data_IF_671985999496
#
_entry.id   IF_671985999496
#
_cell.length_a   1.000
_cell.length_b   1.000
_cell.length_c   1.000
_cell.angle_alpha   90.00
_cell.angle_beta   90.00
_cell.angle_gamma   90.00
#
_symmetry.space_group_name_H-M   'P 1'
#
loop_
_entity.id
_entity.type
_entity.pdbx_description
1 polymer ?
#
# COMPACT_ATOMS: atom_id res chain seq x y z
N UNK A 1 -22.69 33.04 4.48
CA UNK A 1 -22.17 31.62 4.44
C UNK A 1 -21.03 31.48 5.12
N UNK A 2 -21.17 30.36 6.11
CA UNK A 2 -19.90 29.80 6.99
C UNK A 2 -18.93 29.33 5.56
N UNK A 3 -17.75 30.04 6.06
CA UNK A 3 -16.46 29.54 4.97
C UNK A 3 -16.18 28.14 5.86
N UNK A 4 -16.61 26.76 5.79
CA UNK A 4 -16.30 25.80 6.12
C UNK A 4 -14.47 25.87 6.16
N UNK A 5 -14.03 25.92 7.55
CA UNK A 5 -12.59 25.59 6.90
C UNK A 5 -12.54 24.31 6.55
N UNK A 6 -11.09 24.60 5.51
CA UNK A 6 -10.68 23.10 4.85
C UNK A 6 -9.87 22.23 5.94
N UNK A 7 -10.64 21.27 5.84
CA UNK A 7 -10.17 19.78 6.79
C UNK A 7 -8.53 19.96 6.86
N UNK A 8 -8.15 20.18 8.29
CA UNK A 8 -6.74 20.53 8.28
C UNK A 8 -5.69 19.04 8.07
N UNK A 9 -7.13 17.87 8.30
CA UNK A 9 -5.87 16.44 7.57
C UNK A 9 -5.69 16.72 5.94
N UNK A 10 -6.55 17.57 5.30
CA UNK A 10 -6.67 17.43 3.58
C UNK A 10 -5.52 17.92 3.44
N UNK A 11 -5.23 19.63 4.39
CA UNK A 11 -4.35 20.47 4.00
C UNK A 11 -2.87 19.82 4.87
N UNK A 12 -2.95 19.11 5.52
CA UNK A 12 -1.48 18.72 5.50
C UNK A 12 -0.71 17.44 4.47
N UNK A 13 -1.84 16.88 3.91
CA UNK A 13 -1.62 16.05 2.55
C UNK A 13 -1.40 16.77 1.69
N UNK A 14 -2.45 17.83 1.22
CA UNK A 14 -1.84 18.57 -0.28
C UNK A 14 -0.33 19.70 0.42
N UNK A 15 -0.41 20.33 1.26
CA UNK A 15 1.11 20.80 1.97
C UNK A 15 2.60 19.87 1.26
N UNK A 16 1.95 18.46 1.92
CA UNK A 16 3.43 17.34 1.69
C UNK A 16 3.74 17.67 0.06
N UNK A 17 2.87 17.55 -0.88
CA UNK A 17 2.53 17.23 -2.21
C UNK A 17 3.50 18.53 -2.50
N UNK A 18 3.26 19.84 -2.36
CA UNK A 18 3.61 20.95 -2.57
C UNK A 18 5.05 20.77 -2.25
N UNK A 19 5.24 19.82 -1.42
CA UNK A 19 6.99 20.08 -0.85
C UNK A 19 7.83 18.59 -1.67
N UNK A 20 6.97 18.24 -2.65
CA UNK A 20 7.39 17.10 -3.22
C UNK A 20 8.38 17.25 -4.53
N UNK A 21 8.61 16.56 -4.96
CA UNK A 21 9.55 17.10 -6.36
C UNK A 21 9.41 16.00 -7.54
N UNK A 22 9.47 14.88 -6.99
CA UNK A 22 9.12 13.27 -8.06
C UNK A 22 7.43 12.80 -7.31
N UNK A 23 7.62 11.38 -8.06
CA UNK A 23 6.67 11.01 -7.91
C UNK A 23 6.43 9.85 -6.15
N UNK A 24 4.94 9.68 -6.08
CA UNK A 24 5.07 9.42 -4.34
C UNK A 24 4.03 8.05 -4.74
N UNK A 25 5.22 7.47 -3.24
CA UNK A 25 4.71 5.87 -2.74
C UNK A 25 3.02 5.75 -2.19
N UNK A 26 1.95 5.44 -2.98
CA UNK A 26 0.69 5.17 -2.04
C UNK A 26 0.75 3.61 -1.41
N UNK A 27 0.39 3.37 0.35
CA UNK A 27 1.07 2.18 0.71
C UNK A 27 -0.57 2.03 1.42
N UNK A 28 -0.41 0.42 1.52
CA UNK A 28 -1.52 -0.20 2.22
C UNK A 28 -1.20 -1.93 2.36
N UNK A 29 -1.82 -2.25 3.42
CA UNK A 29 -1.60 -3.82 3.77
C UNK A 29 -2.77 -4.59 3.65
N UNK A 30 -2.51 -5.80 3.59
CA UNK A 30 -3.35 -6.65 3.53
C UNK A 30 -2.36 -8.03 4.37
N UNK A 31 -3.06 -8.91 5.08
CA UNK A 31 -2.59 -9.68 5.96
C UNK A 31 -4.04 -10.62 6.83
N UNK A 32 -3.31 -11.91 7.13
CA UNK A 32 -3.96 -12.82 8.14
C UNK A 32 -2.69 -13.50 8.95
N UNK A 33 -3.06 -13.22 9.84
CA UNK A 33 -2.40 -13.33 10.88
C UNK A 33 -2.57 -14.80 11.44
N UNK A 34 -1.53 -15.89 12.29
CA UNK A 34 -2.05 -16.54 13.25
C UNK A 34 -3.29 -16.90 14.18
N UNK A 35 -4.27 -16.46 14.45
CA UNK A 35 -5.08 -16.44 15.21
C UNK A 35 -5.90 -17.73 16.07
N UNK A 36 -4.82 -19.02 15.89
CA UNK A 36 -5.45 -20.06 16.82
C UNK A 36 -6.58 -21.16 15.85
N UNK A 37 -7.23 -20.37 15.09
CA UNK A 37 -8.13 -20.99 14.20
C UNK A 37 -7.84 -21.04 12.75
N UNK A 38 -6.76 -19.67 12.18
CA UNK A 38 -6.36 -20.03 11.14
C UNK A 38 -4.92 -20.73 11.26
N UNK A 39 -4.63 -22.13 9.98
CA UNK A 39 -3.93 -22.70 10.59
C UNK A 39 -2.61 -21.75 10.05
N UNK A 40 -1.06 -21.85 10.20
CA UNK A 40 -0.30 -21.12 10.02
C UNK A 40 0.48 -21.22 8.36
N UNK A 41 0.38 -22.11 8.32
CA UNK A 41 0.19 -22.88 6.58
C UNK A 41 -0.47 -21.21 6.12
N UNK A 42 -1.41 -21.29 5.93
CA UNK A 42 -2.37 -20.15 5.67
C UNK A 42 -2.41 -18.80 5.55
N UNK A 43 -1.31 -18.20 6.14
CA UNK A 43 -1.20 -16.98 7.04
C UNK A 43 -0.06 -16.15 6.08
N UNK A 44 -0.87 -14.93 5.84
CA UNK A 44 0.54 -14.29 5.05
C UNK A 44 0.37 -12.68 5.09
N UNK A 45 1.38 -11.69 5.07
CA UNK A 45 1.42 -10.57 5.44
C UNK A 45 1.70 -9.88 3.75
N UNK A 46 0.75 -8.91 3.34
CA UNK A 46 1.55 -7.88 2.01
C UNK A 46 1.52 -6.83 1.89
N UNK A 47 2.69 -5.95 1.62
CA UNK A 47 2.54 -4.53 1.82
C UNK A 47 2.82 -4.40 0.17
N UNK A 48 1.92 -3.64 0.14
CA UNK A 48 1.87 -3.05 -1.45
C UNK A 48 2.20 -1.63 -1.44
N UNK A 49 3.04 -1.02 -2.47
CA UNK A 49 2.78 0.13 -2.96
C UNK A 49 2.64 0.49 -4.44
N UNK A 50 1.70 1.53 -4.61
CA UNK A 50 1.42 2.37 -6.09
C UNK A 50 2.37 3.31 -6.19
N UNK A 51 3.32 3.22 -7.34
CA UNK A 51 4.26 4.60 -7.28
C UNK A 51 3.49 5.13 -8.58
N UNK A 52 3.03 6.74 -8.01
CA UNK A 52 2.20 7.94 -8.87
C UNK A 52 2.90 9.23 -9.17
N UNK A 53 3.44 9.35 -10.52
CA UNK A 53 3.77 10.97 -10.84
C UNK A 53 3.06 11.89 -10.43
N UNK A 54 3.24 13.45 -9.78
CA UNK A 54 2.83 14.28 -9.22
C UNK A 54 1.52 14.42 -10.41
N UNK A 55 2.14 15.13 -11.48
CA UNK A 55 1.31 15.46 -12.74
C UNK A 55 0.25 13.96 -13.79
N UNK A 56 0.18 13.09 -12.78
CA UNK A 56 -1.06 11.88 -13.15
C UNK A 56 -1.61 11.89 -12.21
N UNK A 57 -1.74 12.56 -10.67
CA UNK A 57 -2.94 12.36 -9.52
C UNK A 57 -3.81 12.90 -10.07
N UNK A 58 -4.39 13.91 -10.52
CA UNK A 58 -5.61 14.25 -10.75
C UNK A 58 -5.82 13.31 -11.54
N UNK A 59 -5.48 13.49 -12.57
CA UNK A 59 -6.24 12.55 -13.59
C UNK A 59 -6.33 10.71 -13.07
N UNK A 60 -5.91 10.29 -12.09
CA UNK A 60 -6.22 9.19 -11.59
C UNK A 60 -6.99 9.04 -10.51
N UNK A 61 -7.06 10.10 -9.74
CA UNK A 61 -7.73 10.46 -8.69
C UNK A 61 -9.43 10.75 -9.46
N UNK A 62 -9.62 11.03 -10.44
CA UNK A 62 -11.02 11.42 -11.25
C UNK A 62 -11.23 10.02 -11.93
N UNK A 63 -10.50 9.05 -12.22
CA UNK A 63 -10.80 8.06 -12.59
C UNK A 63 -11.27 6.87 -12.37
N UNK A 64 -10.15 6.94 -10.99
CA UNK A 64 -10.99 5.52 -9.86
C UNK A 64 -12.29 6.55 -9.14
N UNK A 65 -12.40 7.82 -9.21
CA UNK A 65 -13.97 8.18 -8.26
C UNK A 65 -14.75 8.00 -9.23
N UNK A 66 -14.57 8.05 -10.64
CA UNK A 66 -15.77 8.07 -11.78
C UNK A 66 -16.28 6.23 -12.19
N UNK A 67 -15.19 5.29 -11.99
CA UNK A 67 -15.09 3.89 -11.63
C UNK A 67 -16.00 3.48 -10.15
N UNK A 68 -15.43 3.84 -9.42
CA UNK A 68 -16.43 3.93 -8.37
C UNK A 68 -18.01 3.82 -7.97
N UNK A 69 -18.37 4.85 -8.87
CA UNK A 69 -19.20 5.93 -8.80
C UNK A 69 -19.51 6.18 -7.54
N UNK A 70 -18.72 6.94 -6.95
CA UNK A 70 -18.61 7.46 -5.78
C UNK A 70 -17.28 8.06 -4.84
N UNK A 71 -17.68 8.40 -3.87
CA UNK A 71 -16.26 9.09 -2.85
C UNK A 71 -15.23 8.05 -1.75
N UNK A 72 -16.03 6.67 -1.97
CA UNK A 72 -15.67 5.66 -1.06
C UNK A 72 -15.39 4.24 -1.53
N UNK A 73 -14.21 3.89 -1.31
CA UNK A 73 -14.00 2.81 -1.82
C UNK A 73 -13.54 1.65 -1.00
N UNK A 74 -13.70 0.72 -0.96
CA UNK A 74 -12.97 -0.40 -0.41
C UNK A 74 -12.98 -1.77 -0.65
N UNK A 75 -12.08 -2.33 -1.65
CA UNK A 75 -12.32 -3.74 -2.35
C UNK A 75 -12.80 -4.76 -2.05
N UNK A 76 -12.81 -4.94 -0.99
CA UNK A 76 -13.25 -6.17 -0.04
C UNK A 76 -14.94 -6.07 -0.20
N UNK A 77 -15.46 -4.67 0.15
CA UNK A 77 -16.62 -4.61 0.04
C UNK A 77 -17.46 -4.86 -1.23
N UNK A 78 -16.25 -4.28 -2.04
CA UNK A 78 -16.89 -4.00 -3.92
C UNK A 78 -17.30 -5.50 -4.09
N UNK A 79 -16.20 -6.91 -3.93
CA UNK A 79 -15.94 -7.77 -4.29
C UNK A 79 -16.94 -8.95 -3.76
N UNK A 80 -17.91 -8.47 -2.98
CA UNK A 80 -19.05 -8.86 -2.39
C UNK A 80 -20.47 -8.84 -3.37
N UNK A 81 -20.52 -8.13 -4.29
CA UNK A 81 -21.18 -8.30 -5.46
C UNK A 81 -21.12 -8.16 -7.02
N UNK A 82 -21.83 -8.68 -7.45
CA UNK A 82 -21.05 -8.34 -9.30
C UNK A 82 -21.01 -7.48 -9.71
N UNK A 83 -21.64 -6.13 -9.30
CA UNK A 83 -21.25 -4.90 -10.13
C UNK A 83 -19.68 -4.68 -9.60
N UNK A 84 -19.53 -4.65 -8.28
CA UNK A 84 -18.32 -4.75 -7.48
C UNK A 84 -17.22 -5.16 -7.97
N UNK A 85 -17.45 -6.28 -8.26
CA UNK A 85 -16.61 -7.10 -9.81
C UNK A 85 -16.24 -6.36 -10.42
N UNK A 86 -17.14 -6.11 -11.72
CA UNK A 86 -16.70 -6.06 -12.35
C UNK A 86 -15.96 -4.23 -12.28
N UNK A 87 -16.70 -3.51 -11.35
CA UNK A 87 -16.04 -2.31 -11.30
C UNK A 87 -14.34 -2.43 -10.75
N UNK A 88 -13.81 -3.32 -9.79
CA UNK A 88 -12.65 -4.41 -9.13
C UNK A 88 -12.28 -4.29 -10.86
N UNK A 89 -12.51 -4.56 -11.60
CA UNK A 89 -11.91 -5.19 -12.60
C UNK A 89 -11.43 -3.64 -13.37
N UNK A 90 -12.37 -3.28 -13.81
CA UNK A 90 -12.44 -1.67 -14.36
C UNK A 90 -11.44 -0.55 -13.96
N UNK A 91 -11.06 -0.78 -12.44
CA UNK A 91 -9.80 -0.19 -11.84
C UNK A 91 -8.63 -0.78 -11.87
N UNK A 92 -8.66 -1.82 -12.23
CA UNK A 92 -7.19 -2.89 -12.11
C UNK A 92 -7.02 -2.27 -14.09
N UNK A 93 -7.48 -2.64 -14.64
CA UNK A 93 -7.44 -2.46 -15.92
C UNK A 93 -7.70 -0.77 -16.55
N UNK A 94 -7.83 0.21 -15.35
CA UNK A 94 -7.44 1.49 -15.39
C UNK A 94 -6.22 1.73 -15.00
N UNK A 95 -5.79 0.64 -14.33
CA UNK A 95 -4.19 1.45 -13.69
C UNK A 95 -3.29 0.76 -14.21
N UNK A 96 -3.85 -0.51 -15.13
CA UNK A 96 -2.85 -1.60 -16.38
C UNK A 96 -1.97 -0.87 -17.09
N UNK A 97 -3.53 0.25 -17.35
CA UNK A 97 -3.03 0.96 -18.88
C UNK A 97 -2.45 2.28 -18.76
N UNK A 98 -2.25 2.52 -17.38
CA UNK A 98 -1.11 3.55 -16.90
C UNK A 98 -0.28 3.07 -16.64
N UNK A 99 0.96 3.84 -16.40
CA UNK A 99 2.31 4.06 -15.72
C UNK A 99 2.57 3.36 -14.98
N UNK A 100 1.93 3.49 -13.63
CA UNK A 100 2.29 3.26 -12.21
C UNK A 100 2.45 2.02 -12.19
N UNK A 101 3.90 2.17 -11.49
CA UNK A 101 4.77 0.74 -10.61
C UNK A 101 3.94 0.77 -10.35
N UNK A 102 3.40 -1.07 -9.89
CA UNK A 102 3.25 -1.72 -8.52
C UNK A 102 3.98 -2.14 -7.77
N UNK A 103 4.57 -2.11 -6.49
CA UNK A 103 5.59 -2.46 -5.89
C UNK A 103 4.58 -3.70 -4.17
N UNK A 104 5.04 -4.82 -4.30
CA UNK A 104 4.58 -5.85 -3.58
C UNK A 104 6.05 -6.41 -2.93
N UNK A 105 6.28 -6.37 -1.46
CA UNK A 105 6.56 -7.04 -0.63
C UNK A 105 5.48 -7.99 0.20
N UNK A 106 6.22 -9.30 0.82
CA UNK A 106 5.12 -10.42 1.06
C UNK A 106 5.98 -11.10 2.10
N UNK A 107 5.43 -12.09 2.91
CA UNK A 107 5.97 -12.58 3.64
C UNK A 107 4.69 -13.94 4.17
N UNK A 108 5.26 -15.07 3.19
CA UNK A 108 4.07 -16.43 3.38
C UNK A 108 5.13 -17.53 3.56
N UNK A 109 4.57 -18.35 4.71
CA UNK A 109 3.71 -17.71 5.55
C UNK A 109 4.50 -16.57 6.99
N UNK A 110 3.33 -15.90 7.66
CA UNK A 110 3.78 -15.26 8.47
C UNK A 110 4.08 -16.20 10.02
N UNK A 111 5.48 -15.75 10.22
CA UNK A 111 5.81 -16.95 11.36
C UNK A 111 4.38 -17.28 12.59
N UNK A 112 4.64 -18.40 13.32
CA UNK A 112 4.22 -19.06 14.05
C UNK A 112 3.88 -18.43 15.61
N UNK A 113 4.65 -17.54 15.73
CA UNK A 113 4.65 -16.87 17.12
C UNK A 113 4.47 -15.12 16.74
N UNK A 114 4.09 -14.97 15.56
CA UNK A 114 3.94 -13.33 15.38
C UNK A 114 2.00 -13.48 15.27
N UNK A 115 2.03 -13.47 16.28
CA UNK A 115 0.14 -13.47 16.16
C UNK A 115 -0.56 -11.94 16.02
N UNK A 116 0.56 -11.26 16.13
CA UNK A 116 -0.47 -10.04 15.49
C UNK A 116 0.01 -9.30 13.70
N UNK A 117 1.26 -10.39 13.34
CA UNK A 117 1.55 -10.05 12.67
C UNK A 117 2.73 -8.90 12.20
N UNK A 118 2.99 -7.86 13.51
CA UNK A 118 4.09 -6.75 13.21
C UNK A 118 5.21 -7.31 12.91
N UNK A 119 6.13 -8.70 13.53
CA UNK A 119 7.40 -8.81 12.58
C UNK A 119 7.05 -9.17 11.26
N UNK A 120 5.98 -9.49 10.78
CA UNK A 120 6.31 -9.57 9.23
C UNK A 120 5.92 -8.36 8.71
N UNK A 121 4.90 -7.58 9.27
CA UNK A 121 4.95 -6.18 8.82
C UNK A 121 6.41 -5.35 8.94
N UNK A 122 7.24 -5.61 9.96
CA UNK A 122 8.15 -4.43 10.32
C UNK A 122 9.34 -5.02 9.05
N UNK A 123 9.25 -6.40 9.04
CA UNK A 123 10.16 -7.22 7.58
C UNK A 123 9.50 -6.69 5.97
N UNK A 124 8.52 -6.44 5.77
CA UNK A 124 7.82 -6.04 4.40
C UNK A 124 8.03 -4.77 4.36
N UNK A 125 7.63 -4.24 5.25
CA UNK A 125 7.52 -2.50 5.03
C UNK A 125 9.06 -2.02 5.38
N UNK A 126 10.06 -2.84 5.87
CA UNK A 126 11.33 -2.26 5.92
C UNK A 126 11.86 -2.15 4.36
N UNK A 127 11.96 -3.65 3.57
CA UNK A 127 12.45 -3.92 2.40
C UNK A 127 11.43 -2.85 1.21
N UNK A 128 10.19 -2.96 1.58
CA UNK A 128 9.52 -2.18 0.20
C UNK A 128 10.36 -0.69 0.68
N UNK A 129 10.22 -0.08 2.06
CA UNK A 129 10.84 1.51 2.11
C UNK A 129 12.40 1.43 1.38
N UNK A 130 13.33 0.58 1.62
CA UNK A 130 14.68 0.39 1.30
C UNK A 130 14.27 0.58 -0.05
N UNK A 131 13.68 -0.56 -1.12
CA UNK A 131 13.27 -0.47 -2.70
C UNK A 131 13.02 1.16 -3.04
N UNK A 132 11.94 1.62 -2.18
CA UNK A 132 11.52 2.66 -2.98
C UNK A 132 12.13 4.02 -2.94
N UNK A 133 13.11 4.25 -1.83
CA UNK A 133 13.61 5.15 -1.67
C UNK A 133 15.17 4.96 -2.08
N UNK A 134 15.58 3.81 -2.76
CA UNK A 134 16.84 4.20 -3.23
C UNK A 134 16.18 3.87 -4.82
N UNK A 135 15.11 3.57 -5.59
CA UNK A 135 14.79 4.01 -6.62
C UNK A 135 15.01 2.53 -7.51
N UNK A 136 14.24 2.44 -8.88
CA UNK A 136 14.68 1.27 -9.55
C UNK A 136 15.04 1.78 -11.22
N UNK A 137 16.37 1.33 -11.52
CA UNK A 137 16.88 1.79 -12.62
C UNK A 137 15.69 1.23 -14.11
N UNK A 138 15.29 2.21 -14.59
CA UNK A 138 14.27 2.16 -15.60
C UNK A 138 12.84 1.75 -15.50
N UNK A 139 12.65 1.54 -14.02
CA UNK A 139 11.30 1.16 -13.42
C UNK A 139 10.61 2.42 -12.34
N UNK A 140 11.28 3.05 -11.83
CA UNK A 140 10.97 4.34 -10.52
C UNK A 140 12.19 5.15 -10.23
N UNK A 141 12.06 6.67 -10.17
CA UNK A 141 13.07 7.13 -9.46
C UNK A 141 13.26 6.85 -7.85
N UNK A 142 14.18 7.27 -6.72
CA UNK A 142 14.28 7.54 -5.68
C UNK A 142 13.12 7.90 -5.28
N UNK A 143 12.05 7.31 -4.19
CA UNK A 143 10.86 8.40 -3.63
C UNK A 143 11.62 8.61 -2.25
N UNK A 144 10.78 10.34 -2.30
CA UNK A 144 11.37 10.83 -0.83
C UNK A 144 9.73 10.80 -0.13
N UNK A 145 8.38 10.74 -0.72
CA UNK A 145 7.47 10.50 0.02
C UNK A 145 6.58 9.32 -0.05
N UNK A 146 6.09 8.65 1.24
CA UNK A 146 5.27 7.85 1.43
C UNK A 146 4.11 8.08 1.94
N UNK A 147 2.74 8.06 1.56
CA UNK A 147 1.73 7.96 2.18
C UNK A 147 0.63 6.85 2.31
N UNK A 148 0.84 6.68 3.90
CA UNK A 148 0.51 4.76 4.35
C UNK A 148 -0.61 5.40 4.75
N UNK A 149 -1.93 3.80 4.51
CA UNK A 149 -3.16 4.49 4.93
C UNK A 149 -2.71 4.17 6.67
N UNK A 150 -3.55 4.92 7.14
CA UNK A 150 -3.63 4.97 8.93
C UNK A 150 -4.20 3.78 9.68
N UNK A 151 -3.28 3.54 10.78
CA UNK A 151 -4.27 2.56 11.66
C UNK A 151 -4.72 3.08 12.43
N UNK A 152 -5.98 2.20 12.84
CA UNK A 152 -7.15 2.94 13.87
C UNK A 152 -6.50 3.43 15.49
N UNK A 153 -5.74 2.36 15.89
CA UNK A 153 -4.64 2.54 16.87
C UNK A 153 -3.50 3.59 17.24
N UNK A 154 -3.28 4.33 17.71
CA UNK A 154 -2.55 5.52 18.48
C UNK A 154 -1.12 4.36 18.53
N UNK A 155 -1.08 3.67 19.20
CA UNK A 155 0.08 3.00 19.28
C UNK A 155 0.53 2.11 18.31
N UNK A 156 -0.04 1.69 17.15
CA UNK A 156 0.40 0.66 16.16
C UNK A 156 0.90 2.75 15.09
N UNK A 157 0.62 3.58 14.88
CA UNK A 157 0.59 4.42 14.45
C UNK A 157 2.40 5.43 15.07
N UNK A 158 2.24 4.98 16.20
CA UNK A 158 3.82 5.19 16.66
C UNK A 158 5.01 4.35 16.49
N UNK A 159 4.59 3.02 16.22
CA UNK A 159 5.19 2.15 16.18
C UNK A 159 5.56 2.19 14.20
N UNK A 160 4.71 2.56 13.33
CA UNK A 160 5.20 2.97 12.52
C UNK A 160 6.00 3.88 11.78
N UNK A 161 5.80 5.31 12.35
CA UNK A 161 6.56 5.89 12.77
C UNK A 161 8.04 6.02 13.26
N UNK A 162 8.07 5.04 14.21
CA UNK A 162 9.40 4.66 15.06
C UNK A 162 10.12 3.62 13.96
N UNK A 163 9.20 2.65 13.23
CA UNK A 163 9.85 1.64 12.51
C UNK A 163 10.49 2.62 10.71
N UNK A 164 9.93 3.70 10.74
CA UNK A 164 10.73 4.60 9.52
C UNK A 164 11.47 5.11 10.15
N UNK A 165 11.55 6.13 11.12
CA UNK A 165 12.84 7.00 11.97
C UNK A 165 14.07 5.96 12.19
N UNK A 166 13.54 4.57 12.35
CA UNK A 166 14.60 3.86 12.63
C UNK A 166 15.67 3.37 11.08
N UNK A 167 14.90 3.18 10.34
CA UNK A 167 15.56 3.27 8.93
C UNK A 167 16.38 4.15 8.15
N UNK A 168 15.80 5.66 8.86
CA UNK A 168 16.02 7.04 8.28
C UNK A 168 18.02 6.78 9.18
N UNK A 169 17.87 6.81 10.28
CA UNK A 169 18.88 6.54 11.66
C UNK A 169 20.13 5.24 11.17
N UNK A 170 19.34 4.17 10.47
CA UNK A 170 20.43 3.13 10.26
C UNK A 170 21.01 3.78 8.52
N UNK A 171 20.59 4.86 8.07
CA UNK A 171 20.98 5.35 6.57
C UNK A 171 20.50 4.14 5.59
N UNK A 172 19.88 3.10 5.74
CA UNK A 172 18.84 2.19 5.08
C UNK A 172 18.03 3.13 4.07
N UNK A 173 17.23 4.37 4.14
CA UNK A 173 16.56 5.48 3.19
C UNK A 173 17.57 6.87 3.18
N UNK A 174 17.11 7.49 2.66
CA UNK A 174 17.78 8.35 2.64
C UNK A 174 17.06 9.48 3.55
N UNK A 175 17.57 10.35 3.92
CA UNK A 175 17.34 11.42 5.26
C UNK A 175 16.06 12.28 5.25
N UNK A 176 15.72 12.79 3.89
CA UNK A 176 14.66 13.45 3.44
C UNK A 176 13.58 12.43 2.82
N UNK A 177 13.37 10.77 3.35
CA UNK A 177 12.66 10.52 3.11
C UNK A 177 11.34 10.90 4.30
N UNK A 178 10.18 10.61 3.98
CA UNK A 178 9.13 11.23 4.33
C UNK A 178 8.33 10.01 4.41
N UNK A 179 7.22 10.07 5.89
CA UNK A 179 6.37 9.06 5.94
C UNK A 179 5.32 10.18 6.38
N UNK A 180 3.85 10.30 5.70
CA UNK A 180 2.69 10.38 5.92
C UNK A 180 1.77 9.46 5.93
N UNK A 181 0.92 9.67 6.83
CA UNK A 181 -0.01 8.89 7.32
C UNK A 181 -1.51 9.76 7.24
N UNK A 182 -2.30 8.86 6.36
CA UNK A 182 -3.56 9.32 6.16
C UNK A 182 -5.01 8.63 6.23
N UNK A 183 -6.11 8.68 5.86
CA UNK A 183 -7.15 8.49 5.56
C UNK A 183 -7.27 7.79 3.97
N UNK A 184 -8.22 6.62 3.12
CA UNK A 184 -8.38 6.97 2.06
C UNK A 184 -9.73 7.81 1.86
N UNK A 185 -10.23 8.74 2.76
CA UNK A 185 -10.84 9.79 3.22
C UNK A 185 -10.87 11.07 2.78
N UNK A 186 -9.41 11.25 2.77
CA UNK A 186 -8.42 12.15 2.50
C UNK A 186 -7.70 12.28 1.67
N UNK A 187 -7.09 11.26 0.88
CA UNK A 187 -6.96 11.15 0.23
C UNK A 187 -7.17 9.77 -1.02
N UNK A 188 -7.94 9.93 -1.83
CA UNK A 188 -8.12 8.24 -2.70
C UNK A 188 -7.14 7.58 -3.61
N UNK A 189 -6.29 8.18 -3.89
CA UNK A 189 -5.14 7.31 -3.89
C UNK A 189 -4.50 6.11 -3.24
N UNK A 190 -4.58 6.07 -2.10
CA UNK A 190 -4.77 5.21 -1.55
C UNK A 190 -5.47 4.10 -1.54
N UNK A 191 -7.01 4.05 -2.56
CA UNK A 191 -7.67 2.77 -3.31
C UNK A 191 -6.48 1.96 -4.31
N UNK A 192 -5.71 2.68 -5.06
CA UNK A 192 -4.45 1.61 -5.38
C UNK A 192 -3.78 0.32 -4.68
N UNK A 193 -3.41 1.08 -3.66
CA UNK A 193 -2.33 -0.12 -3.28
C UNK A 193 -3.78 -1.34 -2.29
N UNK A 194 -4.67 -0.68 -1.86
CA UNK A 194 -5.71 -1.50 -1.62
C UNK A 194 -6.38 -2.31 -2.76
N UNK A 195 -6.36 -2.01 -3.66
CA UNK A 195 -6.77 -2.95 -5.21
C UNK A 195 -5.92 -3.83 -5.34
N UNK A 196 -4.31 -3.38 -5.57
CA UNK A 196 -3.73 -4.42 -5.83
C UNK A 196 -3.35 -5.52 -4.58
N UNK A 197 -3.47 -4.95 -3.58
CA UNK A 197 -3.07 -5.65 -2.38
C UNK A 197 -4.29 -6.84 -2.12
N UNK A 198 -5.84 -6.52 -2.71
CA UNK A 198 -6.61 -7.43 -2.50
C UNK A 198 -6.73 -8.37 -3.61
N UNK A 199 -6.16 -7.85 -5.15
CA UNK A 199 -5.85 -8.55 -6.12
C UNK A 199 -5.23 -9.77 -6.09
N UNK A 200 -3.92 -9.41 -5.49
CA UNK A 200 -3.08 -10.30 -5.20
C UNK A 200 -3.25 -11.48 -4.23
N UNK A 201 -4.02 -10.77 -2.53
CA UNK A 201 -4.45 -11.65 -2.12
C UNK A 201 -5.85 -12.78 -2.45
N UNK A 202 -6.36 -12.62 -3.41
CA UNK A 202 -7.10 -13.91 -3.86
C UNK A 202 -6.66 -14.26 -4.56
N UNK A 203 -5.23 -14.61 -5.17
CA UNK A 203 -4.36 -15.58 -5.62
C UNK A 203 -3.82 -16.79 -4.52
N UNK A 204 -4.15 -16.75 -3.34
CA UNK A 204 -3.33 -16.74 -2.07
C UNK A 204 -4.82 -17.57 -1.80
N UNK A 205 -5.73 -17.12 -1.49
CA UNK A 205 -7.05 -17.40 -0.19
C UNK A 205 -8.12 -17.99 -1.44
N UNK A 206 -8.23 -17.78 -2.68
CA UNK A 206 -9.55 -17.81 -3.97
C UNK A 206 -8.59 -18.90 -4.88
N UNK A 207 -9.71 -19.47 -5.19
CA UNK A 207 -9.95 -20.43 -6.44
C UNK A 207 -11.19 -20.15 -7.77
N UNK A 208 -11.66 -19.30 -6.94
CA UNK A 208 -13.04 -18.93 -8.18
C UNK A 208 -12.09 -17.76 -9.20
N UNK A 209 -13.59 -17.00 -10.18
CA UNK A 209 -12.90 -15.90 -11.22
C UNK A 209 -12.28 -15.11 -10.67
N UNK A 210 -12.37 -14.64 -8.98
CA UNK A 210 -11.95 -13.49 -8.54
C UNK A 210 -10.15 -13.88 -8.38
N UNK A 211 -10.42 -15.05 -8.43
CA UNK A 211 -7.92 -15.42 -7.94
C UNK A 211 -7.68 -14.82 -9.65
N UNK A 212 -8.40 -14.83 -10.39
CA UNK A 212 -7.77 -14.30 -11.80
C UNK A 212 -8.00 -12.42 -12.36
N UNK A 213 -8.29 -11.65 -11.01
CA UNK A 213 -8.01 -10.07 -10.87
C UNK A 213 -6.50 -9.74 -10.77
N UNK A 214 -5.35 -10.65 -10.52
CA UNK A 214 -4.08 -10.26 -9.95
C UNK A 214 -3.34 -10.20 -11.38
N UNK A 215 -4.30 -10.79 -12.78
CA UNK A 215 -3.58 -11.33 -13.98
C UNK A 215 -3.31 -9.85 -14.96
N UNK A 216 -4.78 -9.00 -14.26
CA UNK A 216 -4.75 -7.71 -15.09
C UNK A 216 -3.60 -7.17 -14.95
N UNK A 217 -3.16 -6.73 -13.75
CA UNK A 217 -2.13 -5.82 -13.36
C UNK A 217 -0.73 -6.58 -13.30
N UNK A 218 -0.51 -7.60 -13.46
CA UNK A 218 0.86 -8.44 -13.14
C UNK A 218 1.70 -8.04 -13.97
N UNK A 219 1.74 -7.38 -15.03
CA UNK A 219 2.80 -7.02 -15.90
C UNK A 219 3.51 -5.84 -15.48
N UNK A 220 2.48 -5.11 -14.19
CA UNK A 220 2.96 -3.60 -13.56
C UNK A 220 3.62 -4.20 -12.20
N UNK A 221 3.33 -5.22 -11.99
CA UNK A 221 3.78 -5.29 -10.34
C UNK A 221 5.29 -6.07 -10.08
N UNK A 222 6.02 -5.52 -9.62
CA UNK A 222 7.55 -5.76 -8.98
C UNK A 222 7.56 -6.44 -7.46
N UNK A 223 7.61 -7.38 -6.91
CA UNK A 223 7.98 -7.98 -6.20
C UNK A 223 9.41 -7.83 -5.27
N UNK A 224 9.20 -7.66 -4.19
CA UNK A 224 10.14 -6.89 -3.27
C UNK A 224 10.79 -8.62 -2.59
N UNK A 225 11.78 -8.89 -2.19
CA UNK A 225 12.27 -9.85 -1.45
C UNK A 225 12.30 -9.84 0.14
N UNK A 226 11.52 -10.15 0.73
CA UNK A 226 11.28 -9.39 2.33
C UNK A 226 12.88 -11.23 2.68
N UNK A 227 13.10 -10.32 3.30
CA UNK A 227 14.81 -11.37 4.40
C UNK A 227 14.48 -11.09 5.31
N UNK A 228 14.01 -12.19 6.50
CA UNK A 228 14.08 -12.45 7.80
C UNK A 228 14.95 -11.92 8.28
N UNK A 229 15.21 -11.10 9.27
CA UNK A 229 16.41 -10.11 9.96
C UNK A 229 16.44 -11.51 10.44
N UNK A 230 18.51 -11.35 10.35
CA UNK A 230 19.16 -12.16 11.08
C UNK A 230 18.99 -12.17 12.70
N UNK A 231 18.52 -13.49 13.16
CA UNK A 231 18.84 -13.22 14.44
C UNK A 231 19.71 -13.41 15.08
N UNK A 232 20.20 -12.21 15.75
CA UNK A 232 20.92 -11.67 16.17
C UNK A 232 21.68 -12.67 17.36
N UNK A 233 22.38 -13.21 17.00
CA UNK A 233 23.31 -14.59 18.05
C UNK A 233 24.13 -14.11 18.94
N UNK A 234 23.53 -13.75 20.15
CA UNK A 234 23.87 -13.61 21.65
C UNK A 234 25.21 -14.92 21.95
#
# INVERSE_FOLDING_TARGET
>A
MPSRRPDPTAQIVFDAYKRTTGPVAFLDESYQAPDGVVAHRDTFYVFTAVIVELDAMDELRVGIEDIADGTYWHTTKALQTSSGIDQTRDMLDFLADGHEACVIAHQIPVGADDTDAQTARTACYRQLAIQLGAGRDDVWPAIDLFVLEERNQSNFRNKDTADHKALVSEKLIPRNTRLLSTSPRHEHLLWLPDLVSMAYRRTLTHTNSTSKLFDVIADNVHFVKVSEPEKAQK
#
